data_IF_128957776910
#
_entry.id   IF_128957776910
#
_cell.length_a   1.000
_cell.length_b   1.000
_cell.length_c   1.000
_cell.angle_alpha   90.00
_cell.angle_beta   90.00
_cell.angle_gamma   90.00
#
_symmetry.space_group_name_H-M   'P 1'
#
loop_
_entity.id
_entity.type
_entity.pdbx_description
1 polymer ?
#
# COMPACT_ATOMS: atom_id res chain seq x y z
N UNK A 1 -6.36 24.11 3.57
CA UNK A 1 -5.66 22.97 3.44
C UNK A 1 -5.16 21.57 4.48
N UNK A 2 -5.81 20.73 4.92
CA UNK A 2 -5.73 19.82 5.65
C UNK A 2 -3.71 18.78 5.85
N UNK A 3 -2.97 19.42 6.21
CA UNK A 3 -1.66 18.78 5.84
C UNK A 3 -1.98 17.02 6.29
N UNK A 4 -2.54 16.68 6.59
CA UNK A 4 -3.18 14.93 6.99
C UNK A 4 -3.10 14.49 5.67
N UNK A 5 -3.84 14.87 4.82
CA UNK A 5 -4.49 14.77 3.05
C UNK A 5 -3.76 14.68 2.25
N UNK A 6 -2.66 15.60 2.24
CA UNK A 6 -1.64 16.22 1.51
C UNK A 6 -0.12 15.26 2.09
N UNK A 7 -0.05 14.93 2.86
CA UNK A 7 0.69 13.51 3.82
C UNK A 7 0.80 12.72 2.64
N UNK A 8 -0.39 12.07 3.23
CA UNK A 8 -0.72 10.45 2.63
C UNK A 8 -1.07 10.73 1.46
N UNK A 9 -1.30 11.68 0.39
CA UNK A 9 -1.39 11.63 -0.93
C UNK A 9 0.09 11.19 -1.63
N UNK A 10 1.18 12.18 -0.64
CA UNK A 10 2.48 11.98 -1.37
C UNK A 10 2.69 10.91 -1.12
N UNK A 11 2.98 10.17 0.01
CA UNK A 11 3.08 8.63 0.03
C UNK A 11 2.48 8.07 -0.47
N UNK A 12 1.42 7.95 -1.37
CA UNK A 12 0.59 6.74 -1.94
C UNK A 12 1.34 7.58 -3.12
N UNK A 13 1.69 8.88 -3.83
CA UNK A 13 2.62 8.95 -5.20
C UNK A 13 3.59 8.33 -5.12
N UNK A 14 4.59 8.30 -4.04
CA UNK A 14 6.14 7.60 -4.10
C UNK A 14 5.62 5.96 -3.82
N UNK A 15 4.40 5.77 -3.66
CA UNK A 15 4.21 3.95 -3.57
C UNK A 15 4.43 3.58 -5.12
N UNK A 16 3.45 4.32 -5.93
CA UNK A 16 2.70 4.33 -6.88
C UNK A 16 4.08 4.37 -8.50
N UNK A 17 4.66 5.26 -7.57
CA UNK A 17 5.96 5.77 -8.60
C UNK A 17 7.26 5.34 -8.59
N UNK A 18 7.26 4.18 -7.42
CA UNK A 18 8.70 3.84 -7.39
C UNK A 18 8.65 2.56 -7.64
N UNK A 19 9.60 1.95 -8.84
CA UNK A 19 9.82 0.76 -9.30
C UNK A 19 10.21 0.34 -8.01
N UNK A 20 10.97 0.23 -7.02
CA UNK A 20 11.47 -0.82 -6.22
C UNK A 20 9.99 -0.59 -5.43
N UNK A 21 9.34 0.14 -5.16
CA UNK A 21 8.46 -0.21 -4.10
C UNK A 21 7.21 -0.93 -4.75
N UNK A 22 7.05 -0.44 -5.98
CA UNK A 22 5.85 -1.29 -7.16
C UNK A 22 6.24 -2.76 -6.75
N UNK A 23 7.74 -2.80 -7.07
CA UNK A 23 8.04 -4.81 -6.51
C UNK A 23 7.27 -5.24 -5.56
N UNK A 24 7.81 -4.58 -4.70
CA UNK A 24 7.19 -5.17 -3.91
C UNK A 24 5.45 -5.06 -3.25
N UNK A 25 4.94 -4.16 -3.56
CA UNK A 25 3.47 -4.01 -4.05
C UNK A 25 2.99 -5.61 -4.90
N UNK A 26 3.89 -5.32 -5.99
CA UNK A 26 3.66 -7.09 -6.63
C UNK A 26 3.51 -7.89 -6.22
N UNK A 27 4.31 -8.34 -5.20
CA UNK A 27 4.67 -9.50 -4.79
C UNK A 27 3.39 -9.52 -3.62
N UNK A 28 3.11 -8.76 -2.96
CA UNK A 28 2.51 -8.56 -1.71
C UNK A 28 1.09 -8.93 -2.75
N UNK A 29 0.66 -8.33 -3.78
CA UNK A 29 -0.71 -8.53 -4.69
C UNK A 29 -0.68 -10.15 -4.73
N UNK A 30 0.46 -10.67 -5.01
CA UNK A 30 0.79 -12.04 -5.69
C UNK A 30 0.10 -13.17 -4.36
N UNK A 31 0.89 -12.75 -3.26
CA UNK A 31 0.35 -13.09 -1.66
C UNK A 31 -1.24 -13.56 -1.71
N UNK A 32 -1.58 -12.40 -2.10
CA UNK A 32 -3.36 -12.00 -1.56
C UNK A 32 -3.83 -13.24 -2.67
N UNK A 33 -3.35 -12.66 -3.98
CA UNK A 33 -4.18 -13.80 -4.96
C UNK A 33 -4.08 -15.77 -4.65
N UNK A 34 -2.60 -15.79 -4.48
CA UNK A 34 -2.89 -17.06 -4.07
C UNK A 34 -4.29 -16.98 -2.66
N UNK A 35 -3.81 -16.70 -1.89
CA UNK A 35 -4.73 -16.62 -0.78
C UNK A 35 -6.33 -16.82 -1.14
N UNK A 36 -6.90 -16.07 -1.90
CA UNK A 36 -8.13 -15.55 -2.60
C UNK A 36 -8.22 -17.13 -3.37
N UNK A 37 -7.57 -17.55 -4.19
CA UNK A 37 -7.48 -18.87 -5.05
C UNK A 37 -8.00 -19.61 -3.68
N UNK A 38 -7.27 -19.81 -2.80
CA UNK A 38 -8.00 -21.05 -1.98
C UNK A 38 -9.06 -20.45 -0.78
N UNK A 39 -9.71 -19.73 -1.25
CA UNK A 39 -10.74 -19.21 -0.68
C UNK A 39 -10.90 -18.41 0.51
N UNK A 40 -9.24 -17.79 1.14
CA UNK A 40 -9.12 -16.90 2.13
C UNK A 40 -9.14 -15.60 1.75
N UNK A 41 -9.68 -14.61 1.57
CA UNK A 41 -9.88 -13.16 1.56
C UNK A 41 -9.05 -12.20 2.78
N UNK A 42 -7.96 -11.82 2.81
CA UNK A 42 -7.65 -10.80 3.42
C UNK A 42 -8.65 -9.74 3.67
N UNK A 43 -8.77 -9.17 4.93
CA UNK A 43 -9.16 -7.88 5.36
C UNK A 43 -8.24 -6.72 5.14
N UNK A 44 -9.09 -5.57 4.78
CA UNK A 44 -8.16 -4.24 4.66
C UNK A 44 -7.09 -4.04 6.02
N UNK A 45 -7.78 -4.37 7.38
CA UNK A 45 -7.02 -3.98 8.68
C UNK A 45 -5.56 -4.82 8.36
N UNK A 46 -5.66 -6.07 8.11
CA UNK A 46 -4.77 -7.02 7.92
C UNK A 46 -3.55 -6.89 7.18
N UNK A 47 -3.75 -6.53 5.85
CA UNK A 47 -2.64 -6.09 4.99
C UNK A 47 -2.71 -4.85 5.82
N UNK A 48 -2.94 -3.46 5.86
CA UNK A 48 -2.74 -2.43 6.12
C UNK A 48 -1.18 -2.73 6.91
N UNK A 49 -1.71 -3.73 8.12
CA UNK A 49 -0.74 -3.74 9.37
C UNK A 49 0.41 -5.09 9.19
N UNK A 50 0.44 -6.03 7.81
CA UNK A 50 1.65 -6.76 7.60
C UNK A 50 3.33 -6.57 7.40
N UNK A 51 3.38 -7.12 7.72
CA UNK A 51 5.37 -6.45 7.42
C UNK A 51 5.90 -6.06 6.44
N UNK A 52 5.31 -6.93 5.48
CA UNK A 52 5.14 -6.34 4.14
C UNK A 52 4.87 -4.96 3.36
N UNK A 53 3.49 -4.72 3.90
CA UNK A 53 3.12 -3.07 3.90
C UNK A 53 3.89 -2.10 4.92
N UNK A 54 4.36 -2.75 5.79
CA UNK A 54 5.11 -1.84 7.00
C UNK A 54 6.77 -1.47 6.03
N UNK A 55 7.04 -2.45 5.46
CA UNK A 55 8.26 -1.85 4.68
C UNK A 55 7.77 -1.00 3.60
N UNK A 56 6.55 -1.31 2.91
CA UNK A 56 6.02 -0.54 1.43
C UNK A 56 6.31 1.13 2.07
N UNK A 57 5.36 1.32 3.02
CA UNK A 57 5.08 2.63 4.23
C UNK A 57 6.74 3.27 4.24
N UNK A 58 7.49 2.38 5.12
CA UNK A 58 8.79 2.89 5.57
C UNK A 58 9.39 3.60 4.49
N UNK A 59 9.63 2.79 2.99
CA UNK A 59 10.08 3.20 1.95
C UNK A 59 9.60 4.40 1.35
N UNK A 60 8.65 4.54 0.91
CA UNK A 60 8.03 5.58 0.88
C UNK A 60 8.27 7.06 1.88
N UNK A 61 8.08 7.08 2.87
CA UNK A 61 8.65 7.89 4.09
C UNK A 61 9.92 7.92 3.76
N UNK A 62 11.25 7.13 3.56
CA UNK A 62 12.55 7.72 3.26
C UNK A 62 12.48 8.68 2.14
N UNK A 63 11.81 8.26 1.06
CA UNK A 63 11.35 8.94 0.03
C UNK A 63 11.28 10.73 0.08
N UNK A 64 10.03 10.33 0.51
CA UNK A 64 9.36 11.92 1.37
C UNK A 64 9.90 12.61 1.96
N UNK A 65 10.98 12.04 2.67
CA UNK A 65 11.69 12.80 3.60
C UNK A 65 13.07 13.25 2.78
N UNK A 66 13.27 12.23 1.63
CA UNK A 66 14.53 12.87 1.13
C UNK A 66 14.67 13.96 -0.31
N UNK A 67 13.22 13.69 -0.47
CA UNK A 67 12.89 14.54 -1.55
C UNK A 67 11.60 16.24 -1.05
N UNK A 68 11.47 15.69 -0.21
CA UNK A 68 10.53 16.88 0.32
C UNK A 68 10.77 17.42 1.78
N UNK A 69 11.46 16.83 2.28
CA UNK A 69 11.55 16.93 3.56
C UNK A 69 10.89 17.48 4.99
N UNK A 70 9.79 16.00 4.34
CA UNK A 70 8.82 15.65 5.23
C UNK A 70 8.72 14.48 6.27
N UNK A 71 8.57 13.97 7.43
CA UNK A 71 8.60 13.25 8.12
C UNK A 71 7.17 13.22 8.51
N UNK A 72 6.18 11.85 7.58
CA UNK A 72 5.03 11.93 8.34
C UNK A 72 5.03 10.90 10.03
N UNK A 73 3.94 11.65 10.37
CA UNK A 73 2.91 10.78 11.56
C UNK A 73 2.69 9.83 11.50
N UNK A 74 2.91 8.80 12.44
CA UNK A 74 1.95 7.42 12.66
C UNK A 74 0.86 7.51 11.97
N UNK A 75 0.46 8.36 12.20
CA UNK A 75 -1.14 8.57 11.54
C UNK A 75 -1.41 8.96 10.30
N UNK A 76 -0.60 9.29 9.54
CA UNK A 76 -0.47 9.64 8.02
C UNK A 76 -0.08 8.68 7.39
N UNK A 77 1.01 7.61 7.81
CA UNK A 77 1.35 6.30 7.31
C UNK A 77 0.52 5.02 7.44
N UNK A 78 -0.24 5.05 8.89
CA UNK A 78 -1.50 4.29 8.58
C UNK A 78 -2.57 4.81 7.73
N UNK A 79 -2.81 5.74 7.25
CA UNK A 79 -3.88 6.29 6.33
C UNK A 79 -3.40 5.73 5.31
N UNK A 80 -2.17 5.92 4.68
CA UNK A 80 -1.62 5.53 3.37
C UNK A 80 -1.29 4.40 3.64
N UNK A 81 -1.23 3.52 4.25
CA UNK A 81 -1.29 1.99 4.23
C UNK A 81 -2.55 1.14 4.00
N UNK A 82 -3.57 1.75 5.05
CA UNK A 82 -5.25 1.65 4.09
C UNK A 82 -5.37 1.96 3.33
N UNK A 83 -5.23 2.78 2.62
CA UNK A 83 -5.62 3.24 1.25
C UNK A 83 -4.72 2.31 0.22
N UNK A 84 -3.51 1.81 0.70
CA UNK A 84 -2.93 1.08 -0.37
C UNK A 84 -3.45 -0.26 0.13
N UNK A 85 -3.67 -0.83 1.23
CA UNK A 85 -4.75 -1.65 1.31
C UNK A 85 -5.61 -1.73 0.39
N UNK A 86 -6.38 -1.14 -0.06
CA UNK A 86 -7.85 -1.28 -0.46
C UNK A 86 -7.21 -1.28 -1.80
N UNK A 87 -6.87 -0.35 -2.14
CA UNK A 87 -5.65 -0.35 -3.60
C UNK A 87 -5.52 -1.74 -3.54
N UNK A 88 -4.78 -2.77 -3.20
CA UNK A 88 -4.55 -3.92 -3.54
C UNK A 88 -5.68 -4.83 -3.38
N UNK A 89 -6.63 -4.87 -3.19
CA UNK A 89 -7.80 -5.65 -2.66
C UNK A 89 -8.51 -5.38 -3.69
N UNK A 90 -8.64 -4.64 -4.12
CA UNK A 90 -9.62 -4.04 -5.23
C UNK A 90 -9.09 -4.41 -6.70
N UNK A 91 -7.36 -4.34 -6.54
CA UNK A 91 -7.57 -4.82 -7.70
C UNK A 91 -7.14 -6.38 -8.17
N UNK A 92 -6.80 -6.87 -6.83
CA UNK A 92 -7.03 -8.34 -7.12
C UNK A 92 -8.02 -9.21 -7.22
N UNK A 93 -9.34 -8.67 -6.61
CA UNK A 93 -10.76 -8.64 -6.88
C UNK A 93 -11.01 -8.52 -8.51
N UNK A 94 -10.42 -7.62 -9.18
CA UNK A 94 -10.76 -7.52 -10.75
C UNK A 94 -10.28 -8.29 -11.34
N UNK A 95 -9.03 -8.82 -10.95
CA UNK A 95 -8.00 -9.77 -11.50
C UNK A 95 -8.44 -10.83 -11.35
N UNK A 96 -9.32 -11.50 -10.50
CA UNK A 96 -10.32 -12.78 -10.02
C UNK A 96 -11.35 -12.76 -10.73
N UNK A 97 -11.98 -11.80 -11.31
CA UNK A 97 -13.61 -11.63 -11.66
C UNK A 97 -13.44 -11.62 -13.07
N UNK A 98 -12.21 -11.24 -13.90
CA UNK A 98 -11.32 -11.24 -15.45
C UNK A 98 -11.53 -12.75 -15.31
N UNK A 99 -10.81 -13.35 -14.92
CA UNK A 99 -10.27 -14.80 -15.19
C UNK A 99 -12.04 -15.97 -14.92
N UNK A 100 -12.76 -15.34 -14.38
CA UNK A 100 -14.00 -16.50 -14.16
C UNK A 100 -14.90 -16.35 -15.24
#
# INVERSE_FOLDING_TARGET
MERRNDISNLLAMYIRNTSEIYNITSWLQSCVIKKANKGVQPQVEYLANCSTMKTIIREAAKLLYKYDGIMPTRQEKQEAAREHAKYILDSVQYSIQKHQ
#
